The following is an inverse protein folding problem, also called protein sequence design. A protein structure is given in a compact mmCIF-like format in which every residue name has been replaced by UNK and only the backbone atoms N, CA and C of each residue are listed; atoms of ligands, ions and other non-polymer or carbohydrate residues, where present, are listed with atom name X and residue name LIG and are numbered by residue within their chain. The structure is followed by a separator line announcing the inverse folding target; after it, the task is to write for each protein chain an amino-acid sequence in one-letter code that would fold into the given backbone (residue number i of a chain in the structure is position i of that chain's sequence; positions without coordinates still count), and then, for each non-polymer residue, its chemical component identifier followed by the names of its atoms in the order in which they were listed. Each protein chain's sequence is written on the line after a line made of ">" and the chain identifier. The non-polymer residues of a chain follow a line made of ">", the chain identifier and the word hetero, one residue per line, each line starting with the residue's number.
data_IF_725260208979
#
_entry.id   IF_725260208979
#
_cell.length_a   1.000
_cell.length_b   1.000
_cell.length_c   1.000
_cell.angle_alpha   90.00
_cell.angle_beta   90.00
_cell.angle_gamma   90.00
#
_symmetry.space_group_name_H-M   'P 1'
#
loop_
_entity.id
_entity.type
_entity.pdbx_description
1 polymer ?
#
# COMPACT_ATOMS: atom_id res chain seq x y z
N UNK A 1 2.78 17.91 5.91
CA UNK A 1 1.91 17.26 5.31
C UNK A 1 1.84 15.20 5.34
N UNK A 2 1.11 14.98 5.44
CA UNK A 2 0.39 13.52 5.30
C UNK A 2 0.08 12.94 4.13
N UNK A 3 0.48 12.09 3.96
CA UNK A 3 0.20 11.10 2.61
C UNK A 3 0.26 9.70 2.95
N UNK A 4 -1.47 9.22 2.32
CA UNK A 4 -1.84 7.97 2.65
C UNK A 4 -1.14 7.79 0.86
N UNK A 5 -0.64 6.30 1.43
CA UNK A 5 0.18 5.77 -0.03
C UNK A 5 -1.23 4.30 -0.34
N UNK A 6 -1.72 4.45 -1.36
CA UNK A 6 -2.07 3.42 -1.97
C UNK A 6 -1.37 2.64 -3.10
N UNK A 7 -1.65 1.08 -2.88
CA UNK A 7 -0.77 -0.01 -3.58
C UNK A 7 -1.36 -1.16 -3.50
N UNK A 8 -1.33 -1.94 -4.44
CA UNK A 8 -1.46 -3.43 -4.85
C UNK A 8 -0.30 -4.60 -4.54
N UNK A 9 -0.17 -5.26 -3.37
CA UNK A 9 1.14 -5.96 -2.92
C UNK A 9 1.31 -7.25 -3.19
N UNK A 10 1.74 -7.65 -3.73
CA UNK A 10 1.86 -9.24 -4.19
C UNK A 10 1.62 -9.82 -2.97
N UNK A 11 2.51 -10.02 -2.53
CA UNK A 11 2.42 -11.41 -1.36
C UNK A 11 0.79 -10.79 -0.29
N UNK A 12 0.44 -9.80 -0.14
CA UNK A 12 -1.30 -9.72 0.24
C UNK A 12 -1.92 -10.52 -0.64
N UNK A 13 -1.98 -10.76 -1.90
CA UNK A 13 -2.76 -11.59 -2.86
C UNK A 13 -2.65 -13.06 -2.49
N UNK A 14 -1.29 -13.10 -2.46
CA UNK A 14 -0.75 -14.23 -2.92
C UNK A 14 -1.37 -15.54 -1.51
N UNK A 15 -1.10 -14.34 -0.07
CA UNK A 15 -1.72 -15.26 0.95
C UNK A 15 -3.07 -15.46 1.05
N UNK A 16 -4.00 -14.97 0.35
CA UNK A 16 -5.41 -14.83 -0.03
C UNK A 16 -4.98 -16.23 -1.22
N UNK A 17 -4.65 -16.60 -1.81
CA UNK A 17 -4.84 -18.22 -2.81
C UNK A 17 -4.81 -17.31 -4.20
N UNK A 18 -4.64 -16.26 -4.57
CA UNK A 18 -3.83 -15.69 -5.97
C UNK A 18 -3.06 -16.68 -6.66
N UNK A 19 -2.68 -16.43 -7.89
CA UNK A 19 -1.35 -17.03 -8.18
C UNK A 19 -0.67 -16.21 -8.57
N UNK A 20 0.87 -16.45 -8.89
CA UNK A 20 1.85 -15.70 -9.58
C UNK A 20 1.28 -14.78 -10.98
N UNK A 21 0.95 -15.39 -11.00
CA UNK A 21 0.11 -14.78 -12.91
C UNK A 21 -0.32 -13.87 -12.47
N UNK A 22 -1.46 -13.90 -11.64
CA UNK A 22 -2.67 -13.17 -11.32
C UNK A 22 -1.49 -11.79 -10.83
N UNK A 23 -0.74 -12.13 -9.95
CA UNK A 23 -0.09 -11.42 -9.33
C UNK A 23 1.33 -10.52 -9.68
N UNK A 24 1.39 -10.94 -11.23
CA UNK A 24 2.48 -10.50 -11.62
C UNK A 24 2.50 -8.90 -11.75
N UNK A 25 1.73 -8.01 -12.29
CA UNK A 25 2.32 -6.89 -12.42
C UNK A 25 1.71 -6.37 -10.69
N UNK A 26 1.79 -6.68 -9.73
CA UNK A 26 1.83 -5.73 -8.44
C UNK A 26 2.70 -5.81 -7.81
N UNK A 27 3.25 -4.81 -6.83
CA UNK A 27 3.89 -3.86 -6.41
C UNK A 27 4.62 -5.12 -5.48
N UNK A 28 5.82 -5.09 -5.38
CA UNK A 28 6.61 -5.82 -4.09
C UNK A 28 6.72 -5.24 -3.18
N UNK A 29 7.10 -5.73 -1.68
CA UNK A 29 7.08 -5.19 -0.61
C UNK A 29 8.40 -3.58 -0.67
N UNK A 30 9.46 -3.85 -1.88
CA UNK A 30 10.62 -2.97 -1.86
C UNK A 30 10.14 -1.73 -2.75
N UNK A 31 9.11 -2.16 -3.53
CA UNK A 31 8.68 -0.78 -3.99
C UNK A 31 8.73 -0.01 -3.22
N UNK A 32 7.02 -0.61 -2.68
CA UNK A 32 6.70 0.29 -1.05
C UNK A 32 7.45 1.19 -0.72
N UNK A 33 8.45 0.37 0.10
CA UNK A 33 9.44 1.12 1.06
C UNK A 33 10.33 2.31 0.11
N UNK A 34 10.70 1.68 -1.04
CA UNK A 34 11.44 2.66 -1.89
C UNK A 34 10.89 3.71 -1.87
N UNK A 35 9.49 3.96 -1.93
CA UNK A 35 8.46 5.15 -2.11
C UNK A 35 8.64 5.85 -0.93
N UNK A 36 8.41 5.53 0.12
CA UNK A 36 8.09 5.79 1.39
C UNK A 36 9.16 6.41 1.94
N UNK A 37 10.15 6.00 1.59
CA UNK A 37 11.47 6.89 1.66
C UNK A 37 11.89 7.87 1.30
N UNK A 38 11.67 7.99 0.00
CA UNK A 38 11.68 9.12 -0.56
C UNK A 38 10.81 9.82 -0.59
N UNK A 39 9.65 10.06 -0.17
CA UNK A 39 8.94 11.04 0.46
C UNK A 39 9.27 11.35 1.46
N UNK A 40 9.66 10.27 3.15
CA UNK A 40 10.07 10.67 4.60
C UNK A 40 11.63 11.68 4.16
N UNK A 41 12.12 11.61 2.65
CA UNK A 41 13.34 12.26 2.42
C UNK A 41 12.93 13.40 2.13
N UNK A 42 11.65 13.93 1.51
CA UNK A 42 11.32 15.27 1.06
C UNK A 42 10.15 15.98 2.22
N UNK A 43 10.18 15.28 3.40
CA UNK A 43 9.43 16.06 4.37
C UNK A 43 8.29 15.92 4.76
N UNK A 44 8.06 14.28 4.27
CA UNK A 44 6.67 14.43 4.21
C UNK A 44 6.25 13.21 5.57
N UNK A 45 5.15 13.09 5.96
CA UNK A 45 4.67 11.88 7.03
C UNK A 45 3.86 10.74 5.89
N UNK A 46 4.00 9.58 5.96
CA UNK A 46 3.45 8.59 4.88
C UNK A 46 3.05 7.77 6.32
N UNK A 47 2.08 6.91 5.28
CA UNK A 47 0.47 6.29 6.06
C UNK A 47 0.44 4.95 4.85
N UNK A 48 0.97 4.12 5.39
CA UNK A 48 0.18 2.95 4.34
C UNK A 48 -1.14 2.98 4.66
N UNK A 49 -2.09 2.53 3.51
CA UNK A 49 -3.21 2.10 3.10
C UNK A 49 -3.17 0.58 2.97
N UNK A 50 -2.73 0.64 1.92
CA UNK A 50 -2.77 -1.11 1.25
C UNK A 50 -3.82 -0.65 -0.06
N UNK A 51 -4.52 -1.81 -0.45
CA UNK A 51 -5.70 -2.03 -1.83
C UNK A 51 -6.64 -1.28 -0.94
N UNK A 52 -7.66 -1.63 -2.43
CA UNK A 52 -9.14 -0.86 -2.06
C UNK A 52 -9.34 -1.31 -1.04
N UNK A 53 -9.09 -2.34 -0.61
CA UNK A 53 -10.34 -3.84 0.75
C UNK A 53 -9.53 -2.88 1.68
N UNK A 54 -8.20 -2.54 2.08
CA UNK A 54 -7.85 -1.95 2.99
C UNK A 54 -8.30 -0.51 2.60
N UNK A 55 -8.38 -0.17 1.84
CA UNK A 55 -8.61 1.64 2.13
C UNK A 55 -9.98 1.72 2.70
N UNK A 56 -11.31 0.79 1.76
CA UNK A 56 -12.62 0.61 2.80
C UNK A 56 -12.68 0.77 3.95
N UNK A 57 -12.01 -0.07 4.12
CA UNK A 57 -11.77 -0.94 5.96
C UNK A 57 -11.63 0.21 6.98
N UNK A 58 -10.29 0.96 6.52
CA UNK A 58 -9.64 2.19 7.05
C UNK A 58 -11.27 3.49 7.45
N UNK A 59 -11.60 3.51 5.86
CA UNK A 59 -11.98 5.02 5.89
C UNK A 59 -13.84 4.56 6.55
N UNK A 60 -14.11 3.09 6.85
CA UNK A 60 -15.34 2.57 7.24
C UNK A 60 -15.02 2.85 8.93
N UNK A 61 -13.84 2.77 9.78
CA UNK A 61 -13.16 3.23 10.66
C UNK A 61 -13.01 4.41 11.12
N UNK A 62 -13.38 5.79 10.00
CA UNK A 62 -13.45 6.56 10.47
C UNK A 62 -12.04 7.60 10.40
N UNK A 63 -10.79 6.73 9.45
CA UNK A 63 -9.56 7.07 9.63
C UNK A 63 -9.70 7.95 8.24
N UNK A 64 -8.73 9.04 8.22
CA UNK A 64 -8.37 10.58 7.55
C UNK A 64 -6.78 10.51 7.14
N UNK A 65 -6.32 10.74 6.29
CA UNK A 65 -5.01 11.41 5.50
C UNK A 65 -4.99 12.88 5.23
#
# INVERSE_FOLDING_TARGET
>A
MRIGLTYDLRSWYLERGYTMDETAEFDKEETVVALENELVRLGYETVRIGNIFQLVEKLAAGERW
#
